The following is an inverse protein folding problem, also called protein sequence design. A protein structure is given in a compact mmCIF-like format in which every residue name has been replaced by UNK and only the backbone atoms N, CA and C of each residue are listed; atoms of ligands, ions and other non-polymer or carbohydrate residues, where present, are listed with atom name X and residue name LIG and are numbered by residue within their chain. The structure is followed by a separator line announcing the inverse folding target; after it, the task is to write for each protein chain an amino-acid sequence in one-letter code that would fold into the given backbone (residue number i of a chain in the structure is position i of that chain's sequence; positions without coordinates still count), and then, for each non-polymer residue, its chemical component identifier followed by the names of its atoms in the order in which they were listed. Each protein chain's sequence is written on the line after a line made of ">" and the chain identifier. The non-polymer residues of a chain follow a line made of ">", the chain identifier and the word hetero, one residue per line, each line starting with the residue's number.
data_IF_736662495155
#
_entry.id   IF_736662495155
#
_cell.length_a   1.000
_cell.length_b   1.000
_cell.length_c   1.000
_cell.angle_alpha   90.00
_cell.angle_beta   90.00
_cell.angle_gamma   90.00
#
_symmetry.space_group_name_H-M   'P 1'
#
loop_
_entity.id
_entity.type
_entity.pdbx_description
1 polymer ?
#
# COMPACT_ATOMS: atom_id res chain seq x y z
N UNK A 1 133.87 -146.65 210.01
CA UNK A 1 132.62 -145.55 209.01
C UNK A 1 131.79 -146.71 208.22
N UNK A 2 131.03 -147.93 208.67
CA UNK A 2 130.06 -148.57 208.09
C UNK A 2 128.55 -148.50 208.00
N UNK A 3 128.77 -148.25 209.40
CA UNK A 3 127.14 -147.90 210.12
C UNK A 3 126.31 -146.44 209.02
N UNK A 4 126.66 -145.57 208.71
CA UNK A 4 125.88 -144.59 207.95
C UNK A 4 125.84 -145.18 206.38
N UNK A 5 126.45 -146.28 205.64
CA UNK A 5 126.08 -146.51 204.59
C UNK A 5 125.02 -148.05 204.85
N UNK A 6 125.14 -148.59 205.72
CA UNK A 6 123.68 -149.56 205.70
C UNK A 6 122.62 -149.01 206.48
N UNK A 7 122.17 -147.63 206.68
CA UNK A 7 121.28 -147.51 206.90
C UNK A 7 120.49 -147.10 205.89
N UNK A 8 121.23 -146.24 204.93
CA UNK A 8 121.37 -145.53 203.70
C UNK A 8 120.57 -146.78 202.98
N UNK A 9 121.35 -148.10 202.81
CA UNK A 9 121.13 -149.22 202.39
C UNK A 9 119.61 -149.64 202.58
N UNK A 10 119.29 -149.84 203.60
CA UNK A 10 118.41 -150.72 204.22
C UNK A 10 117.00 -149.64 204.06
N UNK A 11 116.97 -148.05 203.98
CA UNK A 11 116.38 -147.40 204.41
C UNK A 11 115.57 -147.22 202.53
N UNK A 12 116.94 -147.14 201.39
CA UNK A 12 116.65 -147.52 199.81
C UNK A 12 115.74 -148.59 199.71
N UNK A 13 115.86 -149.82 200.53
CA UNK A 13 115.20 -151.16 200.03
C UNK A 13 113.72 -150.97 200.70
N UNK A 14 113.74 -150.17 201.87
CA UNK A 14 112.50 -150.23 202.18
C UNK A 14 111.59 -149.33 201.31
N UNK A 15 112.43 -148.08 201.35
CA UNK A 15 111.09 -147.30 199.78
C UNK A 15 111.12 -147.61 198.53
N UNK A 16 112.01 -148.48 197.84
CA UNK A 16 111.68 -149.31 196.82
C UNK A 16 110.70 -149.98 197.07
N UNK A 17 110.20 -150.79 197.98
CA UNK A 17 109.20 -151.64 198.10
C UNK A 17 107.88 -151.17 198.41
N UNK A 18 107.71 -150.18 199.16
CA UNK A 18 106.33 -148.94 199.18
C UNK A 18 106.19 -148.75 197.50
N UNK A 19 107.00 -148.26 197.24
CA UNK A 19 106.80 -147.44 195.49
C UNK A 19 106.32 -148.98 194.44
N UNK A 20 107.20 -149.80 194.50
CA UNK A 20 106.24 -151.40 194.39
C UNK A 20 105.07 -151.70 194.03
N UNK A 21 104.79 -151.12 195.77
CA UNK A 21 103.52 -151.78 196.26
C UNK A 21 102.24 -150.80 195.75
N UNK A 22 102.59 -149.53 195.46
CA UNK A 22 101.61 -148.15 194.97
C UNK A 22 101.35 -148.31 193.30
N UNK A 23 102.42 -148.48 192.44
CA UNK A 23 102.32 -148.66 191.54
C UNK A 23 101.13 -149.52 190.67
N UNK A 24 100.85 -150.71 191.21
CA UNK A 24 99.74 -151.34 190.43
C UNK A 24 98.25 -150.87 190.88
N UNK A 25 98.08 -150.42 192.05
CA UNK A 25 96.93 -149.77 192.30
C UNK A 25 96.57 -148.63 191.44
N UNK A 26 97.61 -147.83 191.19
CA UNK A 26 96.97 -146.31 190.86
C UNK A 26 96.72 -146.86 188.99
N UNK A 27 98.28 -147.86 188.56
CA UNK A 27 97.53 -148.26 186.83
C UNK A 27 96.10 -149.14 187.08
N UNK A 28 95.41 -150.16 187.67
CA UNK A 28 94.24 -150.30 187.86
C UNK A 28 93.41 -149.42 188.17
N UNK A 29 93.55 -148.15 188.71
CA UNK A 29 92.46 -147.24 188.73
C UNK A 29 92.30 -145.82 187.14
N UNK A 30 93.51 -145.92 187.04
CA UNK A 30 93.71 -145.29 185.25
C UNK A 30 93.03 -146.13 184.90
N UNK A 31 93.27 -147.76 184.18
CA UNK A 31 92.28 -148.56 183.20
C UNK A 31 91.05 -148.43 183.38
N UNK A 32 90.28 -148.59 184.72
CA UNK A 32 88.71 -148.28 184.89
C UNK A 32 88.26 -146.86 184.20
N UNK A 33 89.28 -145.83 184.60
CA UNK A 33 88.90 -144.65 183.94
C UNK A 33 88.53 -144.65 182.11
N UNK A 34 89.33 -144.99 181.81
CA UNK A 34 89.95 -145.09 180.33
C UNK A 34 88.96 -146.01 179.56
N UNK A 35 88.78 -147.14 179.79
CA UNK A 35 87.98 -147.85 179.55
C UNK A 35 86.39 -147.60 179.66
N UNK A 36 85.92 -147.45 180.59
CA UNK A 36 84.30 -146.50 181.15
C UNK A 36 83.90 -145.05 179.73
N UNK A 37 85.28 -144.49 179.20
CA UNK A 37 85.64 -143.36 178.60
C UNK A 37 85.31 -144.01 177.21
N UNK A 38 85.89 -145.04 176.68
CA UNK A 38 86.12 -145.65 175.56
C UNK A 38 84.54 -146.16 175.14
N UNK A 39 84.31 -146.88 176.19
CA UNK A 39 82.70 -147.57 175.81
C UNK A 39 81.43 -146.70 175.64
N UNK A 40 81.91 -145.59 176.48
CA UNK A 40 80.77 -144.53 176.25
C UNK A 40 80.98 -143.73 174.45
N UNK A 41 82.11 -144.02 174.11
CA UNK A 41 82.30 -143.52 172.42
C UNK A 41 82.74 -144.34 171.26
N UNK A 42 82.23 -145.76 171.31
CA UNK A 42 82.03 -146.74 170.57
C UNK A 42 80.64 -147.46 170.73
N UNK A 43 80.08 -147.47 169.24
CA UNK A 43 78.78 -148.07 168.78
C UNK A 43 78.96 -149.48 169.44
N UNK A 44 77.83 -149.94 170.21
CA UNK A 44 77.82 -151.10 171.28
C UNK A 44 76.75 -151.94 170.50
N UNK A 45 76.10 -151.23 169.51
CA UNK A 45 74.69 -152.45 169.08
C UNK A 45 74.42 -152.02 168.02
N UNK A 46 74.35 -153.10 167.25
CA UNK A 46 74.24 -153.48 165.81
C UNK A 46 72.39 -152.71 165.26
N UNK A 47 71.63 -152.07 166.74
CA UNK A 47 70.47 -151.57 166.20
C UNK A 47 70.63 -150.01 165.87
N UNK A 48 72.03 -149.61 166.08
CA UNK A 48 72.53 -148.20 166.55
C UNK A 48 73.12 -148.27 164.67
N UNK A 49 73.86 -148.79 164.00
CA UNK A 49 74.55 -149.23 163.01
C UNK A 49 73.51 -149.41 162.03
N UNK A 50 72.46 -150.32 162.32
CA UNK A 50 71.55 -150.30 161.06
C UNK A 50 70.47 -149.26 161.10
N UNK A 51 70.08 -148.51 162.37
CA UNK A 51 69.73 -147.17 162.51
C UNK A 51 70.62 -145.74 161.69
N UNK A 52 71.63 -145.69 161.59
CA UNK A 52 72.32 -145.04 161.21
C UNK A 52 72.82 -145.22 159.06
N UNK A 53 72.61 -147.04 159.08
CA UNK A 53 72.85 -146.94 157.65
C UNK A 53 71.62 -146.63 156.95
N UNK A 54 69.97 -146.95 157.28
CA UNK A 54 68.94 -146.52 157.29
C UNK A 54 68.37 -145.28 157.21
N UNK A 55 69.37 -144.36 158.42
CA UNK A 55 68.71 -143.02 158.03
C UNK A 55 70.08 -142.23 156.61
N UNK A 56 71.19 -143.27 156.69
CA UNK A 56 71.89 -142.52 155.43
C UNK A 56 71.31 -143.20 153.97
N UNK A 57 70.83 -144.63 154.17
CA UNK A 57 69.41 -144.42 152.92
C UNK A 57 68.70 -143.90 152.80
N UNK A 58 67.74 -143.08 154.40
CA UNK A 58 66.60 -142.10 153.82
C UNK A 58 67.25 -140.71 153.25
N UNK A 59 68.32 -140.36 153.84
CA UNK A 59 69.09 -139.27 153.25
C UNK A 59 69.51 -139.44 151.99
N UNK A 60 70.27 -140.29 151.33
CA UNK A 60 70.03 -140.51 149.89
C UNK A 60 68.96 -140.30 149.10
N UNK A 61 68.13 -141.27 150.14
CA UNK A 61 66.22 -141.00 149.12
C UNK A 61 65.81 -139.66 149.30
N UNK A 62 66.07 -138.80 150.03
CA UNK A 62 65.43 -137.81 149.86
C UNK A 62 66.07 -136.67 149.60
N UNK A 63 67.32 -137.27 149.15
CA UNK A 63 68.39 -136.07 148.42
C UNK A 63 68.07 -136.34 146.75
N UNK A 64 67.73 -137.78 146.69
CA UNK A 64 67.03 -138.18 145.30
C UNK A 64 66.13 -137.90 144.88
N UNK A 65 65.20 -138.02 145.87
CA UNK A 65 63.66 -137.59 145.53
C UNK A 65 63.40 -136.03 145.17
N UNK A 66 63.99 -135.50 146.34
CA UNK A 66 64.26 -133.47 146.23
C UNK A 66 65.25 -133.33 144.62
N UNK A 67 66.12 -134.30 144.24
CA UNK A 67 66.48 -134.09 142.95
C UNK A 67 65.97 -134.29 141.82
N UNK A 68 65.12 -135.68 141.82
CA UNK A 68 64.14 -135.69 140.78
C UNK A 68 63.06 -134.69 140.63
N UNK A 69 62.47 -134.45 141.94
CA UNK A 69 61.27 -133.79 141.61
C UNK A 69 61.61 -132.20 141.21
N UNK A 70 63.10 -131.40 141.82
CA UNK A 70 63.81 -130.59 141.01
C UNK A 70 64.30 -130.75 139.77
N UNK A 71 64.29 -131.62 139.11
CA UNK A 71 64.78 -131.87 137.75
C UNK A 71 62.91 -131.77 137.15
N UNK A 72 62.32 -132.72 137.42
CA UNK A 72 60.69 -132.53 136.67
C UNK A 72 60.39 -131.21 137.01
N UNK A 73 60.20 -130.64 138.11
CA UNK A 73 60.10 -129.01 137.86
C UNK A 73 60.83 -128.23 136.74
N UNK A 74 62.40 -128.88 136.48
CA UNK A 74 62.71 -128.06 135.43
C UNK A 74 62.04 -128.58 133.97
N UNK A 75 62.38 -129.47 133.65
CA UNK A 75 61.82 -130.30 132.86
C UNK A 75 60.38 -129.39 132.40
N UNK A 76 59.31 -129.38 133.59
CA UNK A 76 58.22 -128.86 133.07
C UNK A 76 58.11 -127.40 133.07
N UNK A 77 59.02 -126.64 133.36
CA UNK A 77 59.19 -125.41 132.96
C UNK A 77 59.91 -124.92 131.56
N UNK A 78 60.90 -125.88 131.30
CA UNK A 78 61.36 -125.98 130.20
C UNK A 78 60.00 -126.18 128.64
N UNK A 79 59.87 -127.48 129.24
CA UNK A 79 58.60 -127.62 128.65
C UNK A 79 57.22 -125.98 128.34
N UNK A 80 56.96 -126.08 129.40
CA UNK A 80 55.89 -124.64 129.43
C UNK A 80 56.68 -123.52 128.39
N UNK A 81 58.02 -123.02 128.99
CA UNK A 81 58.76 -122.08 128.12
C UNK A 81 59.05 -122.56 126.32
N UNK A 82 58.96 -123.55 125.98
CA UNK A 82 59.02 -124.25 124.70
C UNK A 82 57.65 -123.39 124.03
N UNK A 83 56.74 -124.33 124.75
CA UNK A 83 55.29 -123.93 124.42
C UNK A 83 54.82 -122.56 124.05
N UNK A 84 55.60 -121.47 125.52
CA UNK A 84 55.69 -120.30 124.88
C UNK A 84 56.30 -119.60 123.70
N UNK A 85 57.59 -120.59 123.47
CA UNK A 85 58.51 -119.57 122.54
C UNK A 85 57.43 -119.79 120.86
N UNK A 86 56.97 -121.18 120.98
CA UNK A 86 56.40 -121.83 119.83
C UNK A 86 54.73 -120.74 120.00
N UNK A 87 54.19 -120.80 120.67
CA UNK A 87 53.20 -119.42 120.84
C UNK A 87 53.60 -118.07 119.86
N UNK A 88 54.59 -118.08 120.41
CA UNK A 88 55.12 -116.44 120.08
C UNK A 88 55.78 -116.62 118.92
N UNK A 89 56.67 -117.73 118.35
CA UNK A 89 57.36 -117.57 117.37
C UNK A 89 56.13 -118.21 116.19
N UNK A 90 54.74 -118.43 116.20
CA UNK A 90 53.26 -118.15 115.83
C UNK A 90 52.96 -116.68 115.67
N UNK A 91 52.47 -116.77 116.80
CA UNK A 91 52.70 -114.89 116.01
C UNK A 91 53.03 -114.28 115.85
N UNK A 92 54.62 -114.08 115.57
CA UNK A 92 55.57 -113.13 114.66
C UNK A 92 55.29 -113.89 113.52
N UNK A 93 55.38 -114.98 113.24
CA UNK A 93 54.97 -115.59 111.67
C UNK A 93 53.82 -114.89 111.08
N UNK A 94 52.64 -115.03 112.30
CA UNK A 94 51.31 -114.12 111.52
C UNK A 94 51.36 -112.75 111.18
N UNK A 95 51.94 -112.24 112.49
CA UNK A 95 52.41 -110.17 111.90
C UNK A 95 53.17 -109.95 111.31
N UNK A 96 54.34 -111.36 110.61
CA UNK A 96 55.10 -110.96 109.32
C UNK A 96 54.42 -111.35 108.32
N UNK A 97 53.33 -111.88 108.12
CA UNK A 97 52.65 -112.60 106.99
C UNK A 97 51.29 -110.92 106.75
N UNK A 98 51.16 -110.87 108.00
CA UNK A 98 49.59 -109.18 107.64
C UNK A 98 50.82 -108.19 107.43
N UNK A 99 51.83 -107.92 108.17
CA UNK A 99 52.58 -107.24 107.32
C UNK A 99 53.14 -107.12 105.87
N UNK A 100 53.85 -108.33 105.45
CA UNK A 100 53.71 -108.54 104.18
C UNK A 100 52.42 -108.28 103.47
N UNK A 101 51.15 -108.25 103.64
CA UNK A 101 50.22 -108.22 102.76
C UNK A 101 50.09 -106.79 102.67
N UNK A 102 50.45 -106.17 104.42
CA UNK A 102 49.99 -104.63 104.00
C UNK A 102 50.92 -103.94 103.49
N UNK A 103 51.96 -103.96 102.90
CA UNK A 103 53.36 -103.76 102.55
C UNK A 103 53.44 -103.94 100.87
N UNK A 104 52.22 -105.28 100.28
CA UNK A 104 51.94 -105.11 99.12
C UNK A 104 50.65 -104.40 98.56
N UNK A 105 49.64 -103.66 99.88
CA UNK A 105 48.50 -103.19 99.45
C UNK A 105 49.14 -101.65 99.12
N UNK A 106 50.29 -101.40 99.99
CA UNK A 106 50.57 -100.00 100.26
C UNK A 106 51.68 -99.72 98.85
N UNK A 107 51.90 -100.74 98.38
CA UNK A 107 52.80 -100.35 97.01
C UNK A 107 51.84 -100.21 96.11
N UNK A 108 51.23 -101.32 95.59
CA UNK A 108 49.90 -101.30 94.97
C UNK A 108 48.98 -100.01 94.74
N UNK A 109 48.67 -99.30 96.15
CA UNK A 109 47.96 -98.19 96.50
C UNK A 109 49.11 -96.78 96.08
N UNK A 110 50.42 -96.66 95.81
CA UNK A 110 51.66 -96.07 95.61
C UNK A 110 51.56 -95.79 93.88
N UNK A 111 51.73 -97.10 93.70
CA UNK A 111 51.46 -97.22 92.47
C UNK A 111 49.92 -96.48 91.37
N UNK A 112 48.69 -96.49 92.03
CA UNK A 112 47.61 -96.23 91.51
C UNK A 112 47.59 -94.85 91.90
N UNK A 113 48.36 -94.35 93.26
CA UNK A 113 48.55 -92.40 93.24
C UNK A 113 49.33 -92.07 91.98
N UNK A 114 50.27 -92.57 91.67
CA UNK A 114 51.40 -92.25 90.50
C UNK A 114 50.83 -92.32 89.06
N UNK A 115 50.03 -93.53 89.14
CA UNK A 115 49.65 -93.33 87.82
C UNK A 115 48.57 -91.94 87.71
N UNK A 116 47.58 -92.12 88.61
CA UNK A 116 46.35 -90.92 88.70
C UNK A 116 47.12 -89.54 88.67
N UNK A 117 48.31 -89.43 89.70
CA UNK A 117 48.80 -87.99 89.29
C UNK A 117 49.53 -88.00 87.93
N UNK A 118 49.98 -89.04 87.41
CA UNK A 118 50.28 -88.69 86.07
C UNK A 118 49.01 -88.33 84.78
N UNK A 119 48.19 -89.14 84.84
CA UNK A 119 46.97 -88.75 84.08
C UNK A 119 46.21 -87.78 84.15
N UNK A 120 45.94 -87.26 85.68
CA UNK A 120 45.46 -85.70 86.28
C UNK A 120 46.46 -85.12 85.39
N UNK A 121 47.65 -84.89 85.56
CA UNK A 121 48.84 -84.14 85.01
C UNK A 121 48.42 -83.90 83.03
N UNK A 122 48.11 -84.97 81.98
CA UNK A 122 47.96 -85.22 81.35
C UNK A 122 46.71 -84.39 80.73
N UNK A 123 45.73 -85.03 81.65
CA UNK A 123 44.27 -83.94 81.52
C UNK A 123 44.36 -82.76 81.44
N UNK A 124 45.24 -82.68 82.92
CA UNK A 124 45.20 -80.65 83.05
C UNK A 124 46.36 -80.19 81.53
N UNK A 125 46.89 -80.77 81.13
CA UNK A 125 48.14 -80.19 79.60
C UNK A 125 46.80 -80.66 78.75
N UNK A 126 45.87 -81.21 78.46
CA UNK A 126 45.19 -81.19 77.51
C UNK A 126 44.13 -79.94 77.69
N UNK A 127 43.50 -80.17 78.89
CA UNK A 127 43.11 -78.75 79.11
C UNK A 127 43.54 -77.74 78.84
N UNK A 128 44.53 -77.39 78.96
CA UNK A 128 44.93 -75.81 78.81
C UNK A 128 45.42 -75.52 77.61
N UNK A 129 45.97 -76.85 77.13
CA UNK A 129 45.57 -76.72 75.43
C UNK A 129 44.61 -76.50 74.42
N UNK A 130 43.37 -77.04 75.14
CA UNK A 130 42.28 -76.83 74.31
C UNK A 130 41.99 -75.63 75.02
N UNK A 131 41.80 -75.27 75.90
CA UNK A 131 41.07 -73.84 76.27
C UNK A 131 42.40 -72.48 75.88
N UNK A 132 44.13 -72.73 74.83
CA UNK A 132 44.54 -71.67 74.90
C UNK A 132 43.98 -71.91 73.26
N UNK A 133 43.49 -72.56 72.37
CA UNK A 133 43.18 -73.01 71.21
C UNK A 133 41.59 -72.62 70.83
N UNK A 134 40.73 -72.52 71.85
CA UNK A 134 39.65 -71.99 72.11
C UNK A 134 39.83 -70.39 71.99
N UNK A 135 40.75 -69.61 73.17
CA UNK A 135 40.82 -68.40 72.93
C UNK A 135 41.08 -67.48 71.81
N UNK A 136 42.18 -68.98 70.87
CA UNK A 136 42.42 -68.14 69.81
C UNK A 136 41.87 -68.16 68.90
N UNK A 137 40.76 -68.98 68.52
CA UNK A 137 39.66 -69.05 67.69
C UNK A 137 38.53 -68.05 68.28
N UNK A 138 38.14 -67.56 69.37
CA UNK A 138 37.59 -66.84 69.90
C UNK A 138 38.02 -65.27 69.16
N UNK A 139 39.45 -65.23 69.40
CA UNK A 139 40.27 -63.79 68.83
C UNK A 139 40.05 -63.84 67.15
N UNK A 140 40.53 -64.85 66.47
CA UNK A 140 39.86 -65.43 65.05
C UNK A 140 38.77 -65.05 64.53
N UNK A 141 37.40 -65.26 65.49
CA UNK A 141 35.75 -64.89 65.11
C UNK A 141 36.01 -63.94 65.81
N UNK A 142 36.44 -63.25 66.66
CA UNK A 142 36.30 -61.49 66.70
C UNK A 142 37.12 -60.43 65.39
N UNK A 143 38.22 -61.30 65.37
CA UNK A 143 39.12 -60.52 64.16
C UNK A 143 37.68 -60.43 62.55
N UNK A 144 37.52 -61.93 62.67
CA UNK A 144 36.86 -61.72 61.15
C UNK A 144 35.16 -61.08 61.21
N UNK A 145 34.45 -60.72 62.79
CA UNK A 145 33.62 -60.25 62.78
C UNK A 145 33.47 -58.38 62.89
N UNK A 146 34.54 -58.30 63.09
CA UNK A 146 35.22 -57.04 62.95
C UNK A 146 35.58 -56.80 61.73
N UNK A 147 36.49 -57.22 61.07
CA UNK A 147 36.56 -57.60 59.27
C UNK A 147 35.08 -56.93 58.79
N UNK A 148 34.23 -58.25 58.87
CA UNK A 148 32.41 -58.14 58.50
C UNK A 148 32.12 -57.16 58.34
N UNK A 149 32.13 -56.34 59.86
CA UNK A 149 31.61 -55.14 59.88
C UNK A 149 32.16 -53.99 58.92
N UNK A 150 32.98 -53.99 58.62
CA UNK A 150 33.84 -53.08 58.26
C UNK A 150 33.77 -53.24 56.69
N UNK A 151 33.56 -54.57 56.29
CA UNK A 151 33.07 -54.72 54.77
C UNK A 151 31.36 -54.35 54.35
N UNK A 152 30.57 -54.12 55.37
CA UNK A 152 29.35 -54.32 55.55
C UNK A 152 29.14 -52.59 55.64
N UNK A 153 30.28 -52.09 56.53
CA UNK A 153 30.08 -50.67 56.31
C UNK A 153 30.54 -49.80 55.03
N UNK A 154 31.94 -50.24 54.31
CA UNK A 154 32.05 -49.62 53.08
C UNK A 154 31.38 -50.14 52.05
N UNK A 155 30.91 -51.44 51.95
CA UNK A 155 29.42 -51.50 50.94
C UNK A 155 28.28 -50.97 51.49
N UNK A 156 28.00 -50.41 52.15
CA UNK A 156 26.80 -49.83 52.60
C UNK A 156 27.12 -48.32 52.01
N UNK A 157 28.31 -47.80 51.97
CA UNK A 157 28.82 -46.74 51.80
C UNK A 157 29.06 -46.46 50.35
N UNK A 158 29.82 -47.54 49.80
CA UNK A 158 29.83 -47.44 48.39
C UNK A 158 28.25 -47.42 47.31
N UNK A 159 27.22 -48.22 48.28
CA UNK A 159 25.84 -48.04 47.68
C UNK A 159 25.26 -46.63 47.70
N UNK A 160 25.59 -46.99 48.80
CA UNK A 160 24.83 -44.81 49.18
C UNK A 160 25.99 -43.95 47.77
N UNK A 161 26.68 -43.75 47.58
CA UNK A 161 27.52 -42.89 47.05
C UNK A 161 27.14 -43.09 45.25
N UNK A 162 26.75 -45.13 45.44
CA UNK A 162 26.46 -45.14 43.60
C UNK A 162 25.10 -44.69 43.58
N UNK A 163 24.15 -44.91 44.53
CA UNK A 163 22.44 -44.29 44.71
C UNK A 163 22.79 -42.98 44.36
N UNK A 164 23.63 -41.93 45.32
CA UNK A 164 23.68 -40.44 44.76
C UNK A 164 24.24 -40.48 43.28
N UNK A 165 25.66 -41.22 43.05
CA UNK A 165 25.49 -40.28 41.31
C UNK A 165 24.23 -41.35 40.35
N UNK A 166 23.75 -41.86 40.82
CA UNK A 166 22.74 -42.72 39.67
C UNK A 166 21.42 -40.84 39.69
N UNK A 167 21.17 -40.72 41.07
CA UNK A 167 20.03 -39.89 41.10
C UNK A 167 20.98 -38.35 39.97
N UNK A 168 22.24 -38.22 40.00
CA UNK A 168 22.60 -37.26 39.87
C UNK A 168 22.91 -37.63 38.16
N UNK A 169 23.10 -38.97 37.58
CA UNK A 169 23.28 -38.96 36.05
C UNK A 169 21.76 -38.74 35.57
N UNK A 170 20.83 -39.64 36.47
CA UNK A 170 18.66 -39.41 36.01
C UNK A 170 19.03 -37.68 35.87
N UNK A 171 19.09 -36.60 36.45
CA UNK A 171 19.00 -35.04 36.94
C UNK A 171 19.41 -34.72 35.52
N UNK A 172 21.14 -34.93 35.70
CA UNK A 172 21.63 -34.23 34.60
C UNK A 172 21.38 -35.01 32.72
N UNK A 173 20.61 -36.05 32.81
CA UNK A 173 19.81 -36.80 31.76
C UNK A 173 18.48 -35.84 31.37
N UNK A 174 18.04 -35.61 32.71
CA UNK A 174 16.60 -34.72 32.51
C UNK A 174 17.19 -33.56 31.87
N UNK A 175 17.74 -33.01 32.32
CA UNK A 175 18.30 -31.58 32.10
C UNK A 175 19.02 -31.90 30.49
N UNK A 176 19.68 -32.54 30.17
CA UNK A 176 19.94 -32.74 28.50
C UNK A 176 18.55 -32.84 27.55
N UNK A 177 17.81 -34.00 28.15
CA UNK A 177 16.74 -34.24 27.49
C UNK A 177 15.82 -32.52 27.80
N UNK A 178 15.57 -31.32 28.50
CA UNK A 178 14.97 -30.56 28.58
C UNK A 178 15.61 -29.41 27.53
N UNK A 179 17.36 -29.34 27.44
CA UNK A 179 17.96 -28.66 26.76
C UNK A 179 17.47 -29.54 25.06
N UNK A 180 17.77 -30.30 25.15
CA UNK A 180 17.45 -31.09 23.65
C UNK A 180 16.10 -30.33 23.21
N UNK A 181 14.67 -30.58 23.94
CA UNK A 181 13.38 -29.75 23.85
C UNK A 181 13.54 -28.58 23.23
N UNK A 182 14.44 -27.55 23.68
CA UNK A 182 14.51 -26.32 23.94
C UNK A 182 15.21 -25.70 22.24
N UNK A 183 16.41 -26.77 22.20
CA UNK A 183 17.12 -26.63 20.58
C UNK A 183 16.09 -26.62 19.76
N UNK A 184 15.03 -28.36 20.09
CA UNK A 184 13.53 -28.34 19.20
C UNK A 184 12.64 -27.46 19.17
N UNK A 185 12.78 -26.45 20.04
CA UNK A 185 11.67 -25.40 20.03
C UNK A 185 12.44 -24.60 19.10
N UNK A 186 13.96 -24.03 19.28
CA UNK A 186 14.12 -22.98 18.90
C UNK A 186 14.51 -23.23 17.26
N UNK A 187 14.89 -24.77 16.80
CA UNK A 187 14.78 -25.32 15.48
C UNK A 187 13.00 -24.68 14.65
N UNK A 188 12.57 -24.87 15.36
CA UNK A 188 10.78 -24.74 14.74
C UNK A 188 10.77 -23.37 15.01
N UNK A 189 10.81 -22.24 15.33
CA UNK A 189 10.78 -20.88 15.76
C UNK A 189 11.83 -20.28 14.28
N UNK A 190 13.13 -20.63 14.37
CA UNK A 190 14.14 -20.78 13.27
C UNK A 190 13.46 -20.96 11.74
N UNK A 191 12.64 -22.22 11.68
CA UNK A 191 12.02 -22.54 10.06
C UNK A 191 10.83 -21.44 10.49
N UNK A 192 9.77 -21.73 11.05
CA UNK A 192 8.57 -20.71 10.75
C UNK A 192 8.95 -19.00 10.29
N UNK A 193 10.15 -18.68 11.14
CA UNK A 193 10.74 -17.47 11.14
C UNK A 193 11.42 -17.06 9.36
N UNK A 194 11.91 -18.30 8.99
CA UNK A 194 12.38 -18.75 7.87
C UNK A 194 11.57 -18.62 6.84
N UNK A 195 10.17 -19.37 7.17
CA UNK A 195 9.63 -19.50 6.29
C UNK A 195 8.35 -18.51 6.06
N UNK A 196 8.35 -17.58 7.64
CA UNK A 196 7.56 -16.36 7.14
C UNK A 196 8.78 -15.22 6.45
N UNK A 197 9.49 -15.26 6.51
CA UNK A 197 10.86 -13.82 5.49
C UNK A 197 10.52 -14.49 4.34
N UNK A 198 10.54 -15.84 3.81
CA UNK A 198 10.85 -16.52 2.40
C UNK A 198 9.04 -15.88 2.02
N UNK A 199 7.95 -15.92 2.46
CA UNK A 199 6.58 -15.31 2.17
C UNK A 199 6.70 -14.02 2.10
N UNK A 200 7.34 -13.21 3.37
CA UNK A 200 7.32 -11.82 3.10
C UNK A 200 8.50 -11.19 1.77
N UNK A 201 9.31 -12.42 1.30
CA UNK A 201 9.91 -11.80 -0.08
C UNK A 201 9.28 -11.88 -0.65
N UNK A 202 8.42 -13.01 -1.62
CA UNK A 202 7.51 -13.44 -2.00
C UNK A 202 6.47 -12.53 -2.23
N UNK A 203 5.68 -12.09 -1.03
CA UNK A 203 4.54 -10.84 -0.94
C UNK A 203 5.42 -9.56 -1.85
N UNK A 204 7.06 -9.42 -1.71
CA UNK A 204 7.19 -8.48 -1.52
C UNK A 204 7.83 -7.80 -3.11
N UNK A 205 7.54 -9.54 -3.99
CA UNK A 205 8.39 -9.82 -5.42
C UNK A 205 6.82 -9.85 -5.78
N UNK A 206 5.93 -10.15 -5.66
CA UNK A 206 4.40 -9.81 -6.23
C UNK A 206 4.12 -8.51 -6.26
N UNK A 207 4.24 -7.78 -5.42
CA UNK A 207 3.68 -6.21 -5.39
C UNK A 207 4.61 -5.16 -5.98
N UNK A 208 5.87 -6.10 -5.99
CA UNK A 208 7.17 -5.45 -6.80
C UNK A 208 6.78 -5.27 -8.47
N UNK A 209 6.01 -7.32 -8.71
CA UNK A 209 5.69 -7.20 -10.23
C UNK A 209 4.48 -6.57 -10.19
N UNK A 210 3.45 -5.98 -9.11
CA UNK A 210 2.09 -5.26 -9.31
C UNK A 210 2.49 -3.96 -9.68
N UNK A 211 3.81 -3.21 -9.06
CA UNK A 211 4.05 -2.14 -9.27
C UNK A 211 4.90 -1.54 -10.49
N UNK A 212 5.44 -2.80 -11.26
CA UNK A 212 6.13 -2.62 -12.68
C UNK A 212 4.87 -3.08 -13.44
N UNK A 213 4.54 -3.69 -13.32
CA UNK A 213 2.55 -3.54 -14.30
C UNK A 213 2.34 -1.91 -14.12
N UNK A 214 2.34 -1.24 -12.97
CA UNK A 214 1.21 -0.17 -12.97
C UNK A 214 1.63 0.74 -13.49
N UNK A 215 3.60 0.49 -13.49
CA UNK A 215 3.99 1.55 -14.26
C UNK A 215 3.79 1.33 -16.05
N UNK A 216 4.12 0.06 -15.97
CA UNK A 216 4.10 -0.19 -17.31
C UNK A 216 3.01 0.67 -17.93
N UNK A 217 1.65 0.39 -17.51
CA UNK A 217 0.30 0.75 -17.92
C UNK A 217 -0.04 3.03 -17.28
N UNK A 218 1.23 2.81 -16.71
CA UNK A 218 0.98 4.28 -16.71
C UNK A 218 1.90 5.22 -17.77
N UNK A 219 3.05 4.28 -18.28
CA UNK A 219 3.93 4.24 -19.12
C UNK A 219 3.10 4.60 -20.72
N UNK A 220 2.37 3.04 -20.68
CA UNK A 220 1.53 2.72 -22.18
C UNK A 220 -0.05 4.49 -22.03
N UNK A 221 -0.29 4.60 -20.74
CA UNK A 221 -1.16 5.86 -21.05
C UNK A 221 -0.84 7.35 -20.90
N UNK A 222 0.39 7.33 -20.80
CA UNK A 222 1.85 8.70 -20.85
C UNK A 222 2.04 8.59 -22.37
N UNK A 223 2.42 7.45 -23.11
CA UNK A 223 2.54 7.26 -24.53
C UNK A 223 1.18 7.74 -25.22
N UNK A 224 -0.07 7.09 -24.88
CA UNK A 224 -1.31 7.47 -25.38
C UNK A 224 -1.43 8.66 -25.27
N UNK A 225 -1.36 9.44 -24.05
CA UNK A 225 -1.15 10.80 -23.87
C UNK A 225 -0.85 11.72 -24.64
N UNK A 226 0.48 11.57 -24.53
CA UNK A 226 1.55 12.60 -25.71
C UNK A 226 1.10 12.02 -27.18
N UNK A 227 0.67 10.54 -27.53
CA UNK A 227 -0.43 10.85 -29.08
C UNK A 227 -1.26 11.47 -29.26
N UNK A 228 -2.13 11.56 -28.44
CA UNK A 228 -3.27 12.14 -28.38
C UNK A 228 -3.09 13.58 -28.34
N UNK A 229 -2.05 14.35 -27.45
CA UNK A 229 -1.41 15.37 -27.79
C UNK A 229 -1.06 16.11 -29.11
N UNK A 230 -0.53 14.52 -29.74
CA UNK A 230 0.20 15.16 -31.01
C UNK A 230 -1.00 15.53 -32.30
N UNK A 231 -1.60 14.27 -31.87
CA UNK A 231 -3.33 14.47 -32.72
C UNK A 231 -4.12 16.12 -32.31
N UNK A 232 -3.85 16.43 -31.25
CA UNK A 232 -5.04 17.65 -30.90
C UNK A 232 -3.78 19.02 -31.41
N UNK A 233 -2.59 18.43 -31.56
CA UNK A 233 -2.07 19.58 -32.12
C UNK A 233 -1.61 19.87 -33.60
N UNK A 234 -2.17 18.44 -34.34
CA UNK A 234 -2.62 18.49 -35.48
C UNK A 234 -3.86 18.84 -35.75
N UNK A 235 -4.60 18.82 -35.07
CA UNK A 235 -6.26 19.15 -35.62
C UNK A 235 -6.26 20.80 -35.13
N UNK A 236 -5.40 21.53 -34.26
CA UNK A 236 -4.98 22.46 -33.93
C UNK A 236 -4.46 23.33 -35.03
N UNK A 237 -3.40 22.92 -35.42
CA UNK A 237 -2.74 23.09 -36.79
C UNK A 237 -3.72 23.13 -37.93
N UNK A 238 -4.86 22.26 -38.01
CA UNK A 238 -5.48 21.66 -39.09
C UNK A 238 -6.67 23.03 -38.95
N UNK A 239 -7.09 23.48 -37.45
CA UNK A 239 -7.96 24.07 -37.63
C UNK A 239 -7.64 25.68 -37.89
N UNK A 240 -6.05 25.53 -37.34
CA UNK A 240 -5.98 27.17 -37.45
C UNK A 240 -5.67 27.41 -39.00
N UNK A 241 -4.89 26.27 -39.55
CA UNK A 241 -5.26 26.44 -41.67
C UNK A 241 -6.53 26.34 -42.27
N UNK A 242 -7.69 26.08 -41.53
CA UNK A 242 -9.22 26.07 -41.72
C UNK A 242 -9.46 27.59 -41.59
N UNK A 243 -9.30 28.08 -40.15
CA UNK A 243 -9.47 29.61 -40.01
C UNK A 243 -8.84 30.59 -40.62
N UNK A 244 -7.81 30.31 -41.25
CA UNK A 244 -6.99 30.60 -41.99
C UNK A 244 -7.04 31.01 -43.23
N UNK A 245 -8.25 30.16 -43.89
CA UNK A 245 -8.70 29.89 -45.33
C UNK A 245 -9.80 30.34 -45.33
N UNK A 246 -10.73 30.74 -44.28
CA UNK A 246 -11.98 30.91 -43.91
C UNK A 246 -11.69 32.22 -43.76
N UNK A 247 -10.35 33.18 -42.76
CA UNK A 247 -10.14 34.42 -43.18
C UNK A 247 -9.65 34.95 -44.79
N UNK A 248 -9.13 34.54 -45.42
CA UNK A 248 -8.59 34.56 -47.07
C UNK A 248 -10.19 34.71 -47.43
N UNK A 249 -10.62 34.05 -47.39
CA UNK A 249 -12.51 33.58 -48.47
C UNK A 249 -13.23 35.07 -48.08
N UNK A 250 -13.21 35.38 -46.93
CA UNK A 250 -13.62 36.46 -46.14
C UNK A 250 -12.94 37.76 -46.63
N UNK A 251 -11.66 37.93 -46.66
CA UNK A 251 -10.97 39.05 -47.19
C UNK A 251 -11.43 39.25 -48.74
N UNK A 252 -11.18 37.56 -49.39
CA UNK A 252 -11.78 38.08 -50.59
C UNK A 252 -13.11 38.15 -51.28
N UNK A 253 -14.25 38.33 -50.00
CA UNK A 253 -15.54 38.77 -50.17
C UNK A 253 -15.90 39.89 -49.89
N UNK A 254 -14.78 40.64 -49.21
CA UNK A 254 -14.73 42.01 -48.28
C UNK A 254 -14.27 43.13 -49.88
N UNK A 255 -13.08 42.23 -50.77
CA UNK A 255 -12.47 42.24 -51.67
C UNK A 255 -13.24 42.91 -52.97
N UNK A 256 -14.51 41.68 -53.50
CA UNK A 256 -15.60 41.92 -54.09
C UNK A 256 -16.85 42.84 -53.99
N UNK A 257 -16.91 42.74 -52.28
CA UNK A 257 -17.93 43.73 -51.90
C UNK A 257 -17.82 44.98 -52.31
N UNK A 258 -16.35 45.25 -51.88
CA UNK A 258 -15.85 46.77 -52.44
C UNK A 258 -15.75 47.08 -53.94
N UNK A 259 -15.27 46.06 -54.79
CA UNK A 259 -15.81 45.96 -56.10
C UNK A 259 -16.93 45.77 -56.43
N UNK A 260 -18.16 45.59 -55.85
CA UNK A 260 -19.57 45.79 -55.93
C UNK A 260 -19.97 47.27 -55.72
N UNK A 261 -19.33 47.60 -54.19
CA UNK A 261 -19.58 49.50 -53.76
C UNK A 261 -19.07 50.44 -55.23
N UNK A 262 -17.90 49.94 -55.69
CA UNK A 262 -17.07 50.76 -56.22
C UNK A 262 -17.99 50.48 -58.13
N UNK A 263 -18.55 49.52 -58.37
CA UNK A 263 -19.64 49.66 -59.75
C UNK A 263 -20.87 50.39 -59.02
N UNK A 264 -21.58 49.97 -58.01
CA UNK A 264 -22.53 50.60 -57.64
C UNK A 264 -22.73 51.96 -57.50
N UNK A 265 -21.44 53.02 -56.74
CA UNK A 265 -21.00 54.24 -57.06
C UNK A 265 -21.02 54.75 -58.38
N UNK A 266 -20.00 53.86 -59.42
CA UNK A 266 -20.06 53.97 -60.64
C UNK A 266 -21.15 54.21 -61.46
N UNK A 267 -22.39 53.54 -61.39
CA UNK A 267 -23.62 53.58 -61.54
C UNK A 267 -24.66 54.50 -60.54
N UNK A 268 -23.96 54.93 -60.03
CA UNK A 268 -24.49 55.96 -59.26
C UNK A 268 -24.13 57.46 -59.85
N UNK A 269 -23.57 57.55 -60.53
CA UNK A 269 -22.31 58.61 -60.95
C UNK A 269 -22.71 58.78 -62.74
N UNK A 270 -23.12 57.25 -63.27
CA UNK A 270 -24.01 57.68 -64.18
C UNK A 270 -25.29 58.04 -64.18
N UNK A 271 -26.23 57.64 -63.32
CA UNK A 271 -27.56 58.18 -63.02
C UNK A 271 -27.64 59.18 -62.88
N UNK A 272 -26.46 59.96 -61.81
CA UNK A 272 -26.36 61.46 -61.58
C UNK A 272 -26.42 62.46 -63.05
N UNK A 273 -25.19 62.00 -63.84
CA UNK A 273 -24.93 62.58 -65.22
C UNK A 273 -25.80 62.52 -65.95
N UNK A 274 -26.67 61.47 -66.22
CA UNK A 274 -28.04 60.79 -66.99
C UNK A 274 -29.23 62.15 -66.62
N UNK A 275 -29.31 61.96 -65.32
CA UNK A 275 -30.48 63.22 -64.95
C UNK A 275 -29.36 64.71 -65.18
N UNK A 276 -28.25 64.83 -64.99
CA UNK A 276 -27.52 66.05 -65.32
C UNK A 276 -28.31 66.48 -67.05
N UNK A 277 -27.91 65.44 -67.70
CA UNK A 277 -28.56 65.62 -69.37
C UNK A 277 -29.70 65.40 -69.64
N UNK A 278 -30.75 65.06 -68.59
CA UNK A 278 -32.20 64.95 -68.71
C UNK A 278 -32.73 66.65 -68.46
N UNK A 279 -31.76 67.43 -67.11
CA UNK A 279 -32.50 68.75 -67.39
C UNK A 279 -31.80 69.33 -68.27
N UNK A 280 -30.58 69.53 -68.45
CA UNK A 280 -30.32 70.28 -69.60
C UNK A 280 -31.04 70.08 -70.93
N UNK A 281 -31.23 69.09 -71.23
CA UNK A 281 -32.68 68.28 -72.39
C UNK A 281 -33.72 69.27 -72.09
N UNK A 282 -34.30 69.44 -71.03
CA UNK A 282 -35.35 70.40 -70.75
C UNK A 282 -35.31 71.39 -70.69
N UNK A 283 -34.13 71.79 -70.18
CA UNK A 283 -33.99 73.96 -69.95
C UNK A 283 -33.40 73.89 -71.77
N UNK A 284 -33.10 72.98 -72.68
CA UNK A 284 -32.46 73.40 -73.92
C UNK A 284 -34.32 73.51 -75.19
N UNK A 285 -35.16 72.19 -73.99
CA UNK A 285 -36.13 72.42 -74.58
C UNK A 285 -37.00 73.93 -74.60
N UNK A 286 -36.76 74.31 -73.12
CA UNK A 286 -38.07 75.25 -72.79
C UNK A 286 -37.31 76.77 -73.97
N UNK A 287 -35.77 76.77 -73.27
CA UNK A 287 -35.27 77.59 -74.64
C UNK A 287 -35.71 77.56 -75.47
N UNK A 288 -35.70 76.67 -76.59
CA UNK A 288 -36.54 76.15 -78.02
C UNK A 288 -37.39 76.66 -77.64
N UNK A 289 -38.75 75.83 -76.97
CA UNK A 289 -39.87 76.69 -76.69
C UNK A 289 -39.96 78.44 -76.94
N UNK A 290 -39.20 78.94 -75.55
CA UNK A 290 -39.48 80.65 -75.93
C UNK A 290 -38.78 81.05 -76.53
N UNK A 291 -37.59 80.60 -77.64
CA UNK A 291 -37.57 81.19 -78.95
C UNK A 291 -38.53 81.16 -79.54
N UNK A 292 -39.29 80.27 -79.94
CA UNK A 292 -40.24 79.94 -80.93
C UNK A 292 -41.70 80.75 -80.85
N UNK A 293 -41.70 80.96 -79.19
CA UNK A 293 -42.67 81.94 -79.40
C UNK A 293 -42.46 83.55 -79.33
N UNK A 294 -41.47 83.81 -78.81
CA UNK A 294 -40.60 85.04 -79.13
C UNK A 294 -40.60 85.35 -80.86
N UNK A 295 -40.15 84.00 -81.75
CA UNK A 295 -39.99 84.41 -83.19
C UNK A 295 -41.82 84.40 -83.31
N UNK A 296 -42.54 83.94 -82.69
CA UNK A 296 -43.46 83.95 -83.47
C UNK A 296 -44.77 85.37 -83.03
N UNK A 297 -44.00 86.17 -82.28
CA UNK A 297 -44.00 87.32 -81.61
C UNK A 297 -44.30 88.27 -81.95
N UNK A 298 -42.42 88.06 -82.80
CA UNK A 298 -41.93 89.37 -83.60
C UNK A 298 -42.99 89.16 -85.14
N UNK A 299 -43.63 87.91 -86.02
CA UNK A 299 -44.05 87.67 -86.98
C UNK A 299 -45.18 88.49 -86.71
N UNK A 300 -46.00 88.42 -85.69
CA UNK A 300 -47.15 89.07 -85.40
C UNK A 300 -46.96 90.99 -85.39
N UNK A 301 -46.19 91.26 -84.79
CA UNK A 301 -46.07 92.54 -84.84
C UNK A 301 -45.20 92.98 -86.10
N UNK A 302 -44.69 92.36 -86.76
CA UNK A 302 -44.38 92.52 -88.06
C UNK A 302 -45.25 92.75 -89.30
N UNK A 303 -46.34 91.90 -88.99
CA UNK A 303 -48.16 91.72 -89.38
C UNK A 303 -48.52 93.34 -89.31
N UNK A 304 -48.40 93.95 -87.61
CA UNK A 304 -49.41 94.49 -87.81
C UNK A 304 -48.73 96.23 -88.01
N UNK A 305 -47.49 96.26 -88.00
CA UNK A 305 -46.36 96.95 -88.48
C UNK A 305 -46.90 97.40 -90.33
N UNK A 306 -46.69 96.08 -90.60
CA UNK A 306 -46.78 96.22 -92.32
C UNK A 306 -48.35 96.13 -92.85
N UNK A 307 -49.19 96.30 -91.64
CA UNK A 307 -50.67 96.49 -91.87
C UNK A 307 -51.02 98.21 -91.61
N UNK A 308 -50.21 98.96 -90.87
CA UNK A 308 -49.84 100.71 -90.73
C UNK A 308 -49.68 100.57 -91.99
N UNK A 309 -48.58 100.56 -92.04
CA UNK A 309 -47.54 101.09 -93.09
C UNK A 309 -48.74 101.15 -94.50
N UNK A 310 -49.33 99.27 -94.72
CA UNK A 310 -49.73 99.70 -96.01
C UNK A 310 -51.55 100.62 -95.83
N UNK A 311 -52.29 100.99 -94.45
CA UNK A 311 -53.03 101.90 -94.67
C UNK A 311 -52.43 103.47 -95.02
N UNK A 312 -51.31 103.49 -94.07
CA UNK A 312 -50.84 104.96 -94.31
C UNK A 312 -50.25 105.51 -95.92
N UNK A 313 -49.65 103.74 -96.80
CA UNK A 313 -49.59 104.20 -98.05
C UNK A 313 -50.97 104.66 -98.75
N UNK A 314 -52.08 104.02 -98.42
CA UNK A 314 -53.54 104.02 -99.42
C UNK A 314 -53.65 105.71 -98.93
N UNK A 315 -53.56 106.46 -97.34
CA UNK A 315 -53.94 107.63 -96.73
C UNK A 315 -53.02 108.34 -98.06
N UNK A 316 -51.94 108.43 -98.17
CA UNK A 316 -50.56 109.18 -98.56
C UNK A 316 -51.51 108.86 -100.40
N UNK A 317 -51.67 107.87 -101.03
CA UNK A 317 -52.51 107.82 -102.24
C UNK A 317 -53.62 108.94 -102.54
N UNK A 318 -54.43 108.69 -101.65
CA UNK A 318 -56.04 109.57 -101.20
C UNK A 318 -55.39 110.93 -101.48
N UNK A 319 -54.66 111.36 -100.88
CA UNK A 319 -54.82 112.44 -101.06
C UNK A 319 -53.69 113.10 -101.67
N UNK A 320 -53.29 112.25 -102.37
CA UNK A 320 -52.38 112.77 -104.16
C UNK A 320 -53.01 112.88 -104.41
N UNK A 321 -53.87 111.74 -104.77
CA UNK A 321 -55.44 111.81 -105.84
C UNK A 321 -56.12 113.15 -105.99
N UNK A 322 -56.54 113.63 -104.40
CA UNK A 322 -56.99 114.66 -103.90
C UNK A 322 -56.58 116.09 -104.31
N UNK A 323 -55.16 116.10 -104.04
CA UNK A 323 -54.10 117.62 -104.55
C UNK A 323 -54.56 117.60 -106.22
N UNK A 324 -53.94 116.05 -107.27
CA UNK A 324 -53.91 116.01 -108.52
C UNK A 324 -55.59 116.84 -108.88
N UNK A 325 -56.56 116.32 -108.25
CA UNK A 325 -57.83 116.52 -108.26
C UNK A 325 -58.27 118.61 -108.11
N UNK A 326 -57.90 119.07 -107.28
CA UNK A 326 -57.76 120.26 -107.21
C UNK A 326 -57.13 121.72 -107.93
N UNK A 327 -55.73 120.64 -108.43
CA UNK A 327 -54.83 121.57 -109.14
C UNK A 327 -55.70 121.35 -110.63
N UNK A 328 -56.27 120.75 -111.16
CA UNK A 328 -57.14 120.43 -112.17
C UNK A 328 -58.21 121.73 -112.66
N UNK A 329 -59.08 122.30 -111.72
CA UNK A 329 -59.49 123.22 -111.86
C UNK A 329 -59.03 124.61 -111.59
N UNK A 330 -58.13 124.82 -110.74
CA UNK A 330 -57.13 125.92 -111.17
C UNK A 330 -56.63 126.07 -112.36
N UNK A 331 -56.23 124.65 -112.79
CA UNK A 331 -56.00 125.15 -114.86
C UNK A 331 -57.01 125.63 -116.09
N UNK A 332 -58.04 125.89 -115.48
CA UNK A 332 -59.49 125.78 -116.26
C UNK A 332 -60.24 127.51 -115.61
N UNK A 333 -60.00 127.85 -114.81
CA UNK A 333 -60.46 128.85 -113.73
C UNK A 333 -59.95 130.05 -115.12
N UNK A 334 -58.75 129.98 -115.48
CA UNK A 334 -58.01 130.79 -115.98
C UNK A 334 -57.96 131.10 -117.39
N UNK A 335 -58.79 129.84 -117.84
CA UNK A 335 -59.35 130.00 -119.29
C UNK A 335 -59.86 130.72 -120.18
N UNK A 336 -61.15 131.07 -119.59
CA UNK A 336 -62.08 131.82 -119.96
C UNK A 336 -61.90 133.67 -119.97
N UNK A 337 -61.30 134.21 -119.48
CA UNK A 337 -60.87 135.78 -119.30
C UNK A 337 -60.96 136.39 -121.09
N UNK A 338 -60.29 135.12 -121.64
CA UNK A 338 -59.30 135.67 -123.01
C UNK A 338 -60.65 135.73 -124.33
N UNK A 339 -61.85 135.31 -124.26
CA UNK A 339 -62.68 134.85 -125.12
C UNK A 339 -63.80 135.89 -126.09
N UNK A 340 -64.84 136.30 -124.75
CA UNK A 340 -66.10 136.52 -124.92
C UNK A 340 -66.23 138.10 -125.64
N UNK A 341 -65.02 139.34 -125.42
CA UNK A 341 -65.29 140.77 -126.18
C UNK A 341 -65.09 140.39 -127.41
N UNK A 342 -64.37 139.11 -127.89
CA UNK A 342 -64.15 138.99 -129.64
C UNK A 342 -65.66 138.49 -130.10
N UNK A 343 -66.41 137.91 -129.85
CA UNK A 343 -67.59 137.08 -130.85
C UNK A 343 -68.99 138.08 -130.60
N UNK A 344 -69.47 138.54 -129.61
CA UNK A 344 -70.61 139.37 -129.52
C UNK A 344 -70.88 141.22 -130.81
N UNK A 345 -69.77 141.24 -131.91
CA UNK A 345 -69.70 141.77 -132.21
C UNK A 345 -69.90 141.33 -133.86
N UNK A 346 -70.50 139.93 -133.51
CA UNK A 346 -70.67 139.19 -135.26
C UNK A 346 -72.28 138.69 -135.45
N UNK A 347 -73.00 138.35 -134.46
CA UNK A 347 -74.01 137.57 -134.57
C UNK A 347 -75.50 138.44 -134.43
N UNK A 348 -75.45 139.34 -133.63
CA UNK A 348 -76.49 140.38 -133.63
C UNK A 348 -76.58 141.18 -135.34
N UNK A 349 -75.98 140.67 -136.12
CA UNK A 349 -76.48 141.22 -137.48
C UNK A 349 -77.05 140.29 -138.54
N UNK A 350 -77.46 139.03 -137.91
CA UNK A 350 -77.44 138.34 -139.01
C UNK A 350 -79.04 137.63 -138.75
N UNK A 351 -79.29 137.84 -137.40
CA UNK A 351 -81.05 137.46 -137.32
C UNK A 351 -82.35 138.12 -137.05
N UNK A 352 -82.03 138.97 -137.71
CA UNK A 352 -83.08 139.71 -138.25
C UNK A 352 -83.77 139.78 -139.54
N UNK A 353 -82.55 139.26 -140.84
CA UNK A 353 -83.30 139.22 -142.00
C UNK A 353 -83.99 138.11 -142.23
N UNK A 354 -83.86 137.04 -141.90
CA UNK A 354 -84.69 135.71 -142.04
C UNK A 354 -85.76 135.24 -141.24
N UNK A 355 -86.45 136.30 -140.76
CA UNK A 355 -87.78 136.05 -140.24
C UNK A 355 -88.91 136.81 -141.20
N UNK A 356 -88.24 136.97 -142.01
CA UNK A 356 -89.25 137.67 -143.28
C UNK A 356 -89.73 136.88 -144.59
N UNK A 357 -88.32 135.91 -145.35
CA UNK A 357 -88.40 135.67 -145.91
C UNK A 357 -89.14 134.34 -146.50
N UNK A 358 -89.40 133.57 -145.17
CA UNK A 358 -90.51 132.08 -145.58
C UNK A 358 -91.50 132.15 -144.98
N UNK A 359 -92.15 133.14 -144.99
CA UNK A 359 -94.28 132.73 -145.13
C UNK A 359 -94.04 132.65 -146.56
N UNK A 360 -93.43 132.96 -147.53
CA UNK A 360 -93.54 132.50 -148.67
C UNK A 360 -93.81 130.92 -149.49
N UNK A 361 -93.14 130.00 -148.95
CA UNK A 361 -93.27 128.84 -149.31
C UNK A 361 -94.28 127.89 -148.26
N UNK A 362 -95.45 128.38 -147.53
CA UNK A 362 -96.81 127.81 -147.60
C UNK A 362 -97.56 128.02 -149.12
N UNK A 363 -96.84 128.88 -149.63
CA UNK A 363 -97.66 129.47 -150.97
C UNK A 363 -96.92 128.83 -152.25
N UNK A 364 -97.49 127.31 -151.89
CA UNK A 364 -96.84 126.64 -153.23
C UNK A 364 -97.68 125.15 -153.13
N UNK A 365 -98.26 124.93 -152.06
CA UNK A 365 -99.79 124.38 -151.68
C UNK A 365 -100.58 123.86 -153.15
N UNK A 366 -99.66 123.48 -154.31
CA UNK A 366 -100.74 123.19 -155.84
C UNK A 366 -100.05 122.11 -156.49
N UNK A 367 -99.07 122.14 -156.91
CA UNK A 367 -98.52 121.04 -158.02
C UNK A 367 -97.13 120.28 -157.27
N UNK A 368 -96.74 119.18 -158.08
CA UNK A 368 -97.72 118.34 -158.45
C UNK A 368 -96.74 117.06 -158.46
N UNK A 369 -97.24 116.25 -159.37
CA UNK A 369 -96.13 114.62 -159.78
C UNK A 369 -94.94 115.40 -160.89
N UNK A 370 -94.03 114.65 -160.28
CA UNK A 370 -92.59 114.77 -161.10
C UNK A 370 -91.87 115.83 -160.94
N UNK A 371 -90.59 115.81 -159.29
CA UNK A 371 -89.79 116.18 -160.18
C UNK A 371 -88.30 115.90 -159.09
N UNK A 372 -87.97 114.54 -159.77
CA UNK A 372 -86.69 113.81 -159.36
C UNK A 372 -85.30 114.29 -160.17
N UNK A 373 -85.24 115.39 -159.64
CA UNK A 373 -83.86 115.80 -159.84
C UNK A 373 -83.66 115.59 -158.31
N UNK A 374 -82.72 114.99 -158.09
CA UNK A 374 -81.34 114.29 -158.53
C UNK A 374 -80.00 115.73 -157.94
N UNK A 375 -78.81 115.09 -157.56
CA UNK A 375 -77.55 116.31 -157.42
C UNK A 375 -78.18 117.97 -156.49
N UNK A 376 -77.83 118.14 -155.31
CA UNK A 376 -76.78 118.06 -155.08
C UNK A 376 -76.40 117.75 -153.83
N UNK A 377 -75.61 116.32 -153.51
CA UNK A 377 -74.44 117.08 -153.16
C UNK A 377 -73.67 118.49 -151.97
N UNK A 378 -72.69 118.31 -151.28
CA UNK A 378 -72.17 118.99 -150.50
C UNK A 378 -72.96 120.01 -149.69
N UNK A 379 -72.15 120.56 -148.57
CA UNK A 379 -71.30 119.66 -147.63
C UNK A 379 -71.71 120.41 -146.57
N UNK A 380 -70.57 119.72 -145.33
CA UNK A 380 -70.32 121.01 -144.35
C UNK A 380 -70.84 120.07 -142.69
N UNK A 381 -69.92 120.61 -141.33
CA UNK A 381 -69.23 121.34 -141.11
C UNK A 381 -70.03 122.98 -140.97
N UNK A 382 -69.48 123.61 -140.10
CA UNK A 382 -68.53 123.05 -138.81
C UNK A 382 -68.68 123.95 -137.68
N UNK A 383 -67.69 123.55 -136.72
CA UNK A 383 -66.72 124.15 -135.93
C UNK A 383 -67.84 125.37 -135.19
N UNK A 384 -66.65 126.21 -134.49
CA UNK A 384 -65.75 126.12 -133.70
C UNK A 384 -65.87 126.26 -132.14
N UNK A 385 -64.65 126.10 -130.84
CA UNK A 385 -64.17 127.27 -130.11
C UNK A 385 -65.14 127.26 -128.54
N UNK A 386 -64.15 127.93 -127.42
CA UNK A 386 -63.00 128.77 -127.48
C UNK A 386 -62.19 129.02 -126.25
N UNK A 387 -61.19 129.14 -125.64
CA UNK A 387 -61.28 129.52 -124.29
C UNK A 387 -59.82 128.94 -124.05
N UNK A 388 -58.80 128.68 -123.17
CA UNK A 388 -57.54 129.35 -123.35
C UNK A 388 -57.19 130.63 -122.59
N UNK A 389 -55.97 129.99 -121.43
CA UNK A 389 -55.92 131.11 -120.17
C UNK A 389 -54.87 130.72 -118.99
N UNK A 390 -53.97 131.07 -118.74
CA UNK A 390 -53.08 130.29 -117.46
C UNK A 390 -53.53 130.29 -115.89
N UNK A 391 -53.18 129.91 -115.29
CA UNK A 391 -52.00 128.74 -114.88
C UNK A 391 -52.31 128.49 -113.57
N UNK A 392 -52.38 126.90 -112.56
CA UNK A 392 -51.18 126.01 -113.14
C UNK A 392 -51.40 125.21 -111.64
N UNK A 393 -51.01 124.39 -111.47
CA UNK A 393 -50.51 123.02 -112.40
C UNK A 393 -49.65 121.84 -111.45
N UNK A 394 -49.90 120.59 -111.34
CA UNK A 394 -50.35 120.11 -112.63
C UNK A 394 -51.50 118.68 -111.98
N UNK A 395 -52.17 117.84 -112.92
CA UNK A 395 -53.34 117.73 -112.81
C UNK A 395 -54.75 116.67 -112.69
N UNK A 396 -55.80 116.30 -113.06
CA UNK A 396 -56.67 115.07 -112.07
C UNK A 396 -57.69 114.71 -113.50
N UNK A 397 -58.59 113.61 -113.22
CA UNK A 397 -59.71 113.96 -114.09
C UNK A 397 -61.16 113.49 -113.51
N UNK A 398 -62.74 113.89 -114.07
CA UNK A 398 -63.62 113.55 -114.00
C UNK A 398 -64.51 114.57 -114.49
N UNK A 399 -65.77 114.91 -114.77
CA UNK A 399 -66.71 113.61 -114.92
C UNK A 399 -68.37 113.87 -115.06
N UNK A 400 -69.41 112.85 -114.82
CA UNK A 400 -70.61 113.21 -115.34
C UNK A 400 -71.57 113.33 -117.04
N UNK A 401 -72.51 113.15 -117.20
CA UNK A 401 -73.37 113.34 -118.24
C UNK A 401 -74.88 113.18 -117.96
N UNK A 402 -75.93 113.59 -118.92
CA UNK A 402 -77.20 113.82 -118.44
C UNK A 402 -78.87 113.04 -119.30
N UNK A 403 -79.53 113.51 -119.28
CA UNK A 403 -80.76 113.11 -119.13
C UNK A 403 -82.06 113.40 -120.11
N UNK A 404 -81.57 114.28 -121.31
CA UNK A 404 -82.87 115.28 -121.79
C UNK A 404 -82.84 114.49 -123.46
N UNK A 405 -81.49 114.29 -123.78
CA UNK A 405 -81.89 113.71 -125.99
C UNK A 405 -82.39 112.25 -124.94
N UNK A 406 -82.73 112.18 -124.12
CA UNK A 406 -83.54 110.94 -123.64
C UNK A 406 -85.41 111.22 -124.22
N UNK A 407 -85.37 111.62 -125.76
CA UNK A 407 -86.59 112.48 -125.86
C UNK A 407 -86.47 112.27 -127.79
N UNK A 408 -85.40 112.09 -128.47
CA UNK A 408 -85.58 111.53 -129.55
C UNK A 408 -85.64 109.99 -129.60
N UNK A 409 -84.82 109.11 -129.45
CA UNK A 409 -85.24 107.94 -128.93
C UNK A 409 -86.63 107.86 -128.14
N UNK A 410 -86.75 108.51 -127.49
CA UNK A 410 -88.74 108.69 -127.18
C UNK A 410 -89.22 109.58 -127.98
N UNK A 411 -88.45 109.93 -129.41
CA UNK A 411 -89.85 110.19 -130.58
C UNK A 411 -89.42 108.71 -131.66
N UNK A 412 -88.63 107.60 -131.52
CA UNK A 412 -89.52 106.34 -131.91
C UNK A 412 -90.01 105.77 -131.04
N UNK A 413 -90.73 106.85 -129.68
CA UNK A 413 -92.51 107.19 -129.23
C UNK A 413 -93.06 107.52 -130.42
N UNK A 414 -94.10 107.39 -130.90
CA UNK A 414 -95.14 107.63 -129.68
C UNK A 414 -96.65 107.01 -129.25
N UNK A 415 -96.69 105.86 -130.11
CA UNK A 415 -97.06 104.82 -130.37
C UNK A 415 -96.32 103.23 -129.73
N UNK A 416 -96.45 102.50 -128.11
CA UNK A 416 -97.46 102.78 -127.05
C UNK A 416 -98.99 102.00 -127.97
N UNK A 417 -99.92 101.38 -127.49
CA UNK A 417 -99.59 100.81 -125.88
C UNK A 417 -100.50 99.18 -126.24
N UNK A 418 -100.08 98.44 -126.71
CA UNK A 418 -98.94 98.39 -127.69
C UNK A 418 -97.34 98.70 -127.16
N UNK A 419 -96.58 97.65 -126.06
CA UNK A 419 -97.36 96.89 -125.72
C UNK A 419 -96.52 97.29 -124.04
N UNK A 420 -96.51 96.27 -122.94
CA UNK A 420 -95.99 96.47 -121.71
C UNK A 420 -95.99 95.25 -120.86
N UNK A 421 -94.68 94.74 -120.55
CA UNK A 421 -94.70 93.65 -119.53
C UNK A 421 -92.96 94.35 -118.98
N UNK A 422 -93.01 93.51 -117.72
CA UNK A 422 -91.80 93.71 -116.66
C UNK A 422 -91.10 92.46 -116.06
N UNK A 423 -90.19 91.65 -115.17
CA UNK A 423 -88.82 92.27 -115.11
C UNK A 423 -88.07 91.32 -114.59
N UNK A 424 -86.87 91.36 -113.96
CA UNK A 424 -85.60 91.41 -115.17
C UNK A 424 -84.33 90.26 -114.58
N UNK A 425 -83.60 90.11 -115.11
CA UNK A 425 -82.61 88.62 -114.85
C UNK A 425 -81.29 89.15 -115.57
N UNK A 426 -80.25 88.44 -114.82
CA UNK A 426 -79.20 87.88 -115.48
C UNK A 426 -77.87 89.07 -115.86
N UNK A 427 -76.32 88.99 -115.69
CA UNK A 427 -75.57 87.66 -115.79
C UNK A 427 -74.44 87.57 -116.76
N UNK A 428 -73.68 86.38 -116.01
CA UNK A 428 -72.72 85.77 -116.62
C UNK A 428 -71.25 86.39 -117.71
N UNK A 429 -70.58 85.23 -118.48
CA UNK A 429 -69.30 85.56 -119.78
C UNK A 429 -68.18 85.72 -119.22
N UNK A 430 -66.93 85.33 -119.76
CA UNK A 430 -66.11 84.05 -119.58
C UNK A 430 -64.84 84.06 -119.94
N UNK A 431 -63.75 82.86 -119.83
CA UNK A 431 -63.00 81.85 -120.64
C UNK A 431 -61.39 82.39 -121.79
N UNK A 432 -60.49 81.90 -121.60
CA UNK A 432 -59.62 82.04 -122.51
C UNK A 432 -57.80 81.73 -121.71
N UNK A 433 -56.67 80.82 -122.48
CA UNK A 433 -56.61 80.25 -123.96
C UNK A 433 -54.88 79.69 -123.73
N UNK A 434 -54.77 78.83 -125.03
CA UNK A 434 -53.43 78.47 -125.18
C UNK A 434 -51.97 79.71 -125.88
N UNK A 435 -51.18 78.62 -125.36
CA UNK A 435 -50.05 78.70 -126.59
C UNK A 435 -48.59 79.29 -126.36
N UNK A 436 -47.17 78.82 -127.12
CA UNK A 436 -46.24 79.16 -126.55
C UNK A 436 -45.87 79.51 -127.67
N UNK A 437 -44.43 80.62 -127.38
CA UNK A 437 -43.35 81.29 -128.33
C UNK A 437 -44.10 83.01 -128.19
#
# INVERSE_FOLDING_TARGET
>A
MIEPMMYIGIGFLVAGLLVIGVIPLVHARAVRLTLRRLEASTPVSMAEIAAEKDQLRAEFAMKMSRLDMSLEQMKAKTTSQLAELGRKSEAIARLKFELGEKAAALLELESKETQLTEDLGIAQGELAAKTAALEQTERALASAQAELAHVTASFNDSSVTAGGQRVELTALRAHADALKGQLESYEKETKALWEHLNSKTTDLETSGRELAEERARADDLADRVAELDRQLVGQTAESQALSARLQELAARLDEQARLLADREHHSENLRNAAMGAQKIEAELRAQLADAQDRHRVAIETLRTEKSLIENELKRSQEERDKLQREIAAVKRDGENVGAYERMENAVLRERIDEVAAEVARLTATLEGPDSPIESILNSGRPTPGSGNGPSTAPPATGSKDTLADRIRTLQARAARASSTPREARRGSVPRGARADK
#
